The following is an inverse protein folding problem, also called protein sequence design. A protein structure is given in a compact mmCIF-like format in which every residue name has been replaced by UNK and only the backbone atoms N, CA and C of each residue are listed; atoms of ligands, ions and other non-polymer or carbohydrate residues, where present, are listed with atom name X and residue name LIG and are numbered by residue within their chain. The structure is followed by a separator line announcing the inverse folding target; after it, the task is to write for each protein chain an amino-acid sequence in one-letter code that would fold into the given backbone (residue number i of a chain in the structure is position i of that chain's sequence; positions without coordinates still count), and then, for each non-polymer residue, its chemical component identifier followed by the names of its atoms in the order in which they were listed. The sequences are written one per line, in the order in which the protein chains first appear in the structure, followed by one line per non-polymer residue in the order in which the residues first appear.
data_IF_678982646535
#
_entry.id   IF_678982646535
#
_cell.length_a   1.000
_cell.length_b   1.000
_cell.length_c   1.000
_cell.angle_alpha   90.00
_cell.angle_beta   90.00
_cell.angle_gamma   90.00
#
_symmetry.space_group_name_H-M   'P 1'
#
loop_
_entity.id
_entity.type
_entity.pdbx_description
1 polymer ?
#
# COMPACT_ATOMS: atom_id res chain seq x y z
N UNK A 1 15.03 -2.37 -11.36
CA UNK A 1 13.64 -2.08 -10.23
C UNK A 1 12.32 -2.34 -10.59
N UNK A 2 11.30 -3.17 -10.66
CA UNK A 2 9.98 -3.01 -10.96
C UNK A 2 9.43 -2.25 -10.09
N UNK A 3 8.94 -0.92 -10.08
CA UNK A 3 7.82 -0.84 -8.99
C UNK A 3 6.28 -1.11 -9.28
N UNK A 4 6.70 -2.63 -8.37
CA UNK A 4 5.27 -3.48 -7.87
C UNK A 4 4.37 -1.99 -7.34
N UNK A 5 4.35 -1.58 -6.12
CA UNK A 5 3.62 -0.75 -5.66
C UNK A 5 3.76 0.92 -5.43
N UNK A 6 2.91 1.42 -6.15
CA UNK A 6 2.18 3.00 -5.85
C UNK A 6 2.26 3.24 -4.31
N UNK A 7 2.57 4.71 -4.03
CA UNK A 7 2.22 5.03 -2.05
C UNK A 7 2.09 6.28 -2.34
N UNK A 8 1.05 6.98 -1.59
CA UNK A 8 0.68 8.00 -1.76
C UNK A 8 -0.26 8.46 -0.43
N UNK A 9 -0.15 9.44 0.22
CA UNK A 9 -0.54 10.00 1.37
C UNK A 9 -1.80 10.76 1.10
N UNK A 10 -3.09 10.53 1.82
CA UNK A 10 -4.17 10.93 1.55
C UNK A 10 -5.11 10.88 2.41
N UNK A 11 -5.97 11.71 3.04
CA UNK A 11 -6.87 11.94 3.92
C UNK A 11 -6.32 11.51 5.61
N UNK A 12 -5.45 11.99 6.04
CA UNK A 12 -4.75 10.74 7.87
C UNK A 12 -4.11 9.63 6.63
N UNK A 13 -4.38 9.16 5.92
CA UNK A 13 -3.92 7.62 5.62
C UNK A 13 -2.67 7.34 4.53
N UNK A 14 -1.50 6.28 4.53
CA UNK A 14 -0.82 5.80 3.66
C UNK A 14 -1.61 5.46 3.00
N UNK A 15 -2.00 5.09 1.37
CA UNK A 15 -2.39 4.52 0.58
C UNK A 15 -1.12 3.32 -0.33
N UNK A 16 -1.12 2.65 -0.03
CA UNK A 16 -0.46 1.30 -1.39
C UNK A 16 -1.92 0.91 -2.35
N UNK A 17 -1.06 0.52 -3.33
CA UNK A 17 -1.59 0.41 -4.69
C UNK A 17 -0.84 -0.81 -5.43
N UNK A 18 -1.15 -1.66 -6.17
CA UNK A 18 -0.47 -2.11 -6.92
C UNK A 18 -0.39 -1.72 -8.09
N UNK A 19 1.21 -1.09 -9.07
CA UNK A 19 0.93 -0.90 -10.41
C UNK A 19 0.09 -1.49 -11.47
N UNK A 20 -0.06 -3.02 -11.26
CA UNK A 20 -0.33 -3.47 -12.06
C UNK A 20 -1.63 -4.84 -11.81
N UNK A 21 -2.48 -4.66 -12.79
CA UNK A 21 -3.71 -5.59 -12.34
C UNK A 21 -2.95 -6.74 -12.26
N UNK A 22 -3.81 -8.08 -11.30
CA UNK A 22 -3.39 -9.43 -11.08
C UNK A 22 -4.60 -10.13 -11.45
N UNK A 23 -4.57 -11.07 -11.18
CA UNK A 23 -5.93 -12.29 -12.11
C UNK A 23 -6.21 -12.39 -10.17
N UNK A 24 -7.52 -12.76 -10.40
CA UNK A 24 -8.55 -12.67 -8.95
C UNK A 24 -7.18 -13.55 -7.86
N UNK A 25 -7.17 -14.99 -8.46
CA UNK A 25 -6.26 -15.88 -7.37
C UNK A 25 -5.26 -14.92 -6.83
N UNK A 26 -4.31 -14.65 -7.87
CA UNK A 26 -2.90 -13.62 -7.46
C UNK A 26 -3.20 -12.51 -6.53
N UNK A 27 -4.02 -11.85 -6.89
CA UNK A 27 -4.85 -10.54 -6.56
C UNK A 27 -5.00 -11.10 -4.70
N UNK A 28 -5.71 -11.90 -4.25
CA UNK A 28 -6.11 -12.39 -3.16
C UNK A 28 -4.89 -13.04 -2.54
N UNK A 29 -3.65 -13.45 -2.88
CA UNK A 29 -2.61 -13.93 -2.42
C UNK A 29 -1.80 -12.73 -1.95
N UNK A 30 -1.73 -11.63 -3.07
CA UNK A 30 -1.27 -10.39 -2.59
C UNK A 30 -2.07 -9.73 -1.39
N UNK A 31 -3.52 -9.53 -1.53
CA UNK A 31 -4.25 -8.86 -0.81
C UNK A 31 -4.08 -9.27 0.74
N UNK A 32 -3.94 -11.02 1.15
CA UNK A 32 -3.18 -11.29 2.45
C UNK A 32 -2.17 -10.78 2.36
N UNK A 33 -0.93 -10.77 1.78
CA UNK A 33 0.47 -9.90 1.97
C UNK A 33 0.09 -8.12 3.01
N UNK A 34 -1.27 -7.74 2.11
CA UNK A 34 -1.31 -6.36 2.75
C UNK A 34 -2.01 -6.42 4.12
N UNK A 35 -2.93 -6.97 4.73
CA UNK A 35 -3.62 -7.61 5.16
C UNK A 35 -3.01 -8.31 6.74
N UNK A 36 -1.31 -9.07 6.51
CA UNK A 36 -0.91 -9.14 7.42
C UNK A 36 0.17 -7.85 7.74
N UNK A 37 0.38 -7.05 6.89
CA UNK A 37 1.03 -5.79 7.31
C UNK A 37 0.03 -5.13 8.11
N UNK A 38 -1.33 -5.58 8.97
CA UNK A 38 -2.26 -4.38 8.87
C UNK A 38 -3.01 -3.42 8.38
N UNK A 39 -2.67 -3.37 7.24
CA UNK A 39 -3.15 -2.60 6.08
C UNK A 39 -4.85 -2.93 5.77
N UNK A 40 -5.66 -2.13 6.02
CA UNK A 40 -7.36 -2.18 5.72
C UNK A 40 -7.15 -2.04 3.93
N UNK A 41 -7.32 -3.26 3.74
CA UNK A 41 -7.35 -3.95 1.96
C UNK A 41 -8.36 -4.12 1.27
N UNK A 42 -8.35 -3.80 0.26
CA UNK A 42 -9.56 -4.36 -1.00
C UNK A 42 -9.04 -4.85 -2.18
N UNK A 43 -9.92 -5.52 -2.77
CA UNK A 43 -9.58 -5.80 -4.01
C UNK A 43 -10.82 -4.61 -4.96
N UNK A 44 -9.71 -3.97 -6.34
CA UNK A 44 -10.69 -3.09 -7.31
C UNK A 44 -10.69 -4.08 -8.37
N UNK A 45 -11.54 -3.37 -9.29
CA UNK A 45 -11.47 -4.34 -10.53
C UNK A 45 -11.20 -3.06 -11.63
N UNK A 46 -10.01 -3.51 -11.87
CA UNK A 46 -9.49 -2.70 -12.82
C UNK A 46 -10.08 -2.69 -14.29
N UNK A 47 -10.33 -4.56 -15.07
CA UNK A 47 -10.44 -4.52 -16.24
C UNK A 47 -11.11 -6.50 -16.17
N UNK A 48 -11.78 -6.61 -17.06
CA UNK A 48 -12.58 -8.12 -16.57
C UNK A 48 -12.45 -8.96 -15.90
N UNK A 49 -11.35 -9.39 -15.91
CA UNK A 49 -10.61 -10.26 -14.84
C UNK A 49 -9.22 -9.61 -14.45
N UNK A 50 -8.91 -8.78 -14.23
CA UNK A 50 -7.49 -8.34 -13.93
C UNK A 50 -7.78 -7.24 -12.62
N UNK A 51 -7.36 -7.45 -11.08
CA UNK A 51 -7.94 -6.70 -9.73
C UNK A 51 -6.59 -5.83 -9.81
N UNK A 52 -6.53 -4.59 -8.92
CA UNK A 52 -5.80 -3.99 -8.46
C UNK A 52 -5.84 -4.42 -6.34
N UNK A 53 -4.83 -4.37 -6.18
CA UNK A 53 -5.10 -4.42 -4.53
C UNK A 53 -4.57 -2.65 -3.68
N UNK A 54 -5.32 -2.67 -2.76
CA UNK A 54 -5.36 -1.27 -1.99
C UNK A 54 -5.18 -1.70 -1.16
N UNK A 55 -4.68 -0.87 -0.49
CA UNK A 55 -4.49 -1.14 1.13
C UNK A 55 -4.07 0.25 1.71
N UNK A 56 -4.83 0.72 3.08
CA UNK A 56 -4.44 2.26 4.02
C UNK A 56 -4.19 1.65 5.15
N UNK A 57 -3.03 2.36 5.45
CA UNK A 57 -2.59 2.41 6.92
C UNK A 57 -2.73 3.90 7.22
N UNK A 58 -4.04 3.85 8.43
CA UNK A 58 -4.79 5.15 9.26
C UNK A 58 -3.41 5.74 9.66
N UNK A 59 -2.65 6.98 9.48
CA UNK A 59 -1.96 7.70 10.85
C UNK A 59 -2.61 8.47 11.18
N UNK A 60 -2.29 8.91 12.49
CA UNK A 60 -2.22 10.02 13.26
C UNK A 60 -1.64 11.44 13.37
N UNK A 61 -1.61 11.84 11.80
CA UNK A 61 -1.04 12.97 11.03
C UNK A 61 -2.15 13.96 10.49
N UNK A 62 -1.69 15.21 10.96
CA UNK A 62 -2.68 16.44 11.04
C UNK A 62 -1.58 17.51 10.40
N UNK A 63 -1.79 17.65 8.34
CA UNK A 63 -0.85 17.75 7.53
C UNK A 63 -1.16 19.49 8.10
N UNK A 64 -1.76 20.06 8.77
CA UNK A 64 -2.26 21.71 8.47
C UNK A 64 -1.29 21.76 9.88
N UNK A 65 -1.08 20.98 11.00
CA UNK A 65 -0.17 21.20 12.09
C UNK A 65 1.42 21.13 11.63
N UNK A 66 2.11 21.68 12.12
CA UNK A 66 3.78 22.33 11.64
C UNK A 66 4.64 21.20 12.86
N UNK A 67 4.34 19.69 12.56
CA UNK A 67 5.34 18.81 13.60
C UNK A 67 6.05 18.00 12.34
N UNK A 68 7.68 18.44 12.14
CA UNK A 68 8.09 17.82 11.02
C UNK A 68 8.74 16.49 11.82
N UNK A 69 8.94 16.25 12.89
CA UNK A 69 9.16 15.17 13.40
C UNK A 69 7.90 14.04 12.95
N UNK A 70 7.10 14.06 13.23
CA UNK A 70 5.75 13.34 12.86
C UNK A 70 5.46 13.21 11.18
N UNK A 71 5.75 14.33 10.82
CA UNK A 71 5.90 14.06 9.40
C UNK A 71 7.07 12.99 9.01
N UNK A 72 8.37 12.62 9.39
CA UNK A 72 9.56 12.25 9.29
C UNK A 72 9.31 10.60 9.27
N UNK A 73 8.37 10.31 10.87
CA UNK A 73 7.64 8.94 11.46
C UNK A 73 6.90 8.24 10.07
N UNK A 74 5.85 9.48 9.84
CA UNK A 74 5.14 8.90 8.51
C UNK A 74 5.60 8.40 7.01
N UNK A 75 6.89 9.28 7.08
CA UNK A 75 7.63 9.07 5.86
C UNK A 75 8.16 8.00 5.72
N UNK A 76 9.37 7.61 7.26
CA UNK A 76 9.48 6.14 7.59
C UNK A 76 8.54 5.12 7.73
N UNK A 77 7.64 4.95 7.90
CA UNK A 77 6.29 3.89 7.66
C UNK A 77 5.96 3.71 5.94
N UNK A 78 5.77 4.74 5.50
CA UNK A 78 5.73 4.47 4.13
C UNK A 78 6.60 3.91 3.51
N UNK A 79 7.86 4.48 3.76
CA UNK A 79 9.38 3.75 3.17
C UNK A 79 9.18 2.26 3.54
N UNK A 80 9.38 2.09 4.95
CA UNK A 80 9.00 0.79 5.37
C UNK A 80 8.07 -0.63 4.87
N UNK A 81 6.72 0.41 4.95
CA UNK A 81 5.73 -0.75 4.20
C UNK A 81 5.99 -0.79 2.36
N UNK A 82 5.97 0.06 1.78
CA UNK A 82 6.71 -0.16 0.59
C UNK A 82 7.46 -1.11 0.42
N UNK A 83 8.94 -0.99 0.98
CA UNK A 83 9.83 -1.99 0.57
C UNK A 83 9.55 -3.09 0.89
N UNK A 84 8.47 -3.75 2.32
CA UNK A 84 8.03 -5.03 2.48
C UNK A 84 7.23 -5.92 1.28
N UNK A 85 6.38 -4.63 1.16
CA UNK A 85 5.64 -4.79 -0.06
C UNK A 85 6.06 -5.50 -1.62
N UNK A 86 6.95 -4.50 -1.60
CA UNK A 86 7.48 -4.50 -2.94
C UNK A 86 8.69 -5.73 -2.75
N UNK A 87 9.07 -6.03 -1.80
CA UNK A 87 10.19 -7.47 -1.40
C UNK A 87 9.18 -8.89 -1.79
N UNK A 88 7.96 -8.68 -1.12
CA UNK A 88 6.94 -9.46 -1.27
C UNK A 88 6.39 -10.18 -2.62
N UNK A 89 6.35 -8.78 -3.13
CA UNK A 89 5.71 -9.19 -4.79
C UNK A 89 6.94 -9.36 -5.49
N UNK A 90 8.11 -9.29 -5.28
CA UNK A 90 9.19 -9.73 -6.49
C UNK A 90 9.57 -11.38 -6.00
N UNK A 91 9.22 -11.41 -4.59
CA UNK A 91 9.26 -13.07 -4.59
C UNK A 91 8.50 -14.27 -5.15
N UNK A 92 7.43 -13.59 -5.50
CA UNK A 92 6.31 -13.99 -6.25
C UNK A 92 5.96 -14.17 -7.99
#
# INVERSE_FOLDING_TARGET
MKNHIECHYKDGALVFCTTHGYSYSRAHEILDVFNVLGLVSKLRNKSSDLFWVVGRLHVDYDPFQHEPEKWNQVVSELVRNKTFLEEKLEAF
#
